data_IF_553213217278
#
_entry.id   IF_553213217278
#
_cell.length_a   1.000
_cell.length_b   1.000
_cell.length_c   1.000
_cell.angle_alpha   90.00
_cell.angle_beta   90.00
_cell.angle_gamma   90.00
#
_symmetry.space_group_name_H-M   'P 1'
#
loop_
_entity.id
_entity.type
_entity.pdbx_description
1 polymer ?
#
# COMPACT_ATOMS: atom_id res chain seq x y z
N UNK A 1 -30.62 28.06 95.29
CA UNK A 1 -29.75 27.22 94.99
C UNK A 1 -29.19 26.40 93.67
N UNK A 2 -28.28 27.08 93.14
CA UNK A 2 -27.69 26.52 92.04
C UNK A 2 -28.47 26.16 90.87
N UNK A 3 -29.28 26.25 90.28
CA UNK A 3 -28.86 25.91 88.11
C UNK A 3 -27.69 26.15 87.92
N UNK A 4 -27.65 24.55 87.46
CA UNK A 4 -26.87 24.79 85.78
C UNK A 4 -26.99 24.80 84.38
N UNK A 5 -26.92 25.79 83.91
CA UNK A 5 -26.61 26.05 82.41
C UNK A 5 -26.75 25.29 81.60
N UNK A 6 -27.03 24.28 80.99
CA UNK A 6 -26.28 22.92 80.01
C UNK A 6 -26.43 24.08 78.75
N UNK A 7 -25.70 24.09 78.24
CA UNK A 7 -24.92 24.62 76.60
C UNK A 7 -25.06 23.80 76.10
N UNK A 8 -25.99 23.53 74.65
CA UNK A 8 -26.10 22.67 74.01
C UNK A 8 -25.40 23.26 72.75
N UNK A 9 -24.07 22.86 72.35
CA UNK A 9 -23.60 23.37 71.03
C UNK A 9 -24.15 22.89 70.04
N UNK A 10 -24.73 23.43 69.11
CA UNK A 10 -25.53 23.06 67.59
C UNK A 10 -24.12 22.81 66.65
N UNK A 11 -23.70 21.71 66.18
CA UNK A 11 -22.62 21.68 65.34
C UNK A 11 -23.66 21.87 63.99
N UNK A 12 -23.01 22.87 63.03
CA UNK A 12 -23.16 22.30 61.59
C UNK A 12 -22.82 21.27 60.96
N UNK A 13 -23.48 20.03 60.55
CA UNK A 13 -23.17 19.14 59.47
C UNK A 13 -22.80 19.75 58.51
N UNK A 14 -21.78 19.94 57.97
CA UNK A 14 -21.82 20.30 56.27
C UNK A 14 -21.79 19.19 55.74
N UNK A 15 -22.38 19.13 55.04
CA UNK A 15 -22.89 17.51 53.79
C UNK A 15 -22.23 18.06 53.26
N UNK A 16 -20.78 17.97 52.55
CA UNK A 16 -20.07 17.98 51.54
C UNK A 16 -20.33 16.63 50.28
N UNK A 17 -21.47 17.36 49.33
CA UNK A 17 -21.75 16.58 48.91
C UNK A 17 -20.48 16.28 47.42
N UNK A 18 -19.83 15.14 47.69
CA UNK A 18 -18.82 15.03 46.50
C UNK A 18 -19.63 14.52 45.39
N UNK A 19 -20.10 15.39 44.24
CA UNK A 19 -20.51 15.38 43.03
C UNK A 19 -18.58 14.28 42.19
N UNK A 20 -19.00 13.07 42.22
CA UNK A 20 -18.24 12.42 41.48
C UNK A 20 -18.68 12.50 39.93
N UNK A 21 -17.85 13.40 39.58
CA UNK A 21 -18.30 13.26 37.72
C UNK A 21 -17.26 12.07 37.39
N UNK A 22 -17.64 11.14 37.25
CA UNK A 22 -17.74 10.07 36.05
C UNK A 22 -17.44 10.74 34.80
N UNK A 23 -15.85 10.93 34.41
CA UNK A 23 -15.26 11.00 33.51
C UNK A 23 -15.69 9.22 32.63
N UNK A 24 -16.69 9.22 32.04
CA UNK A 24 -16.72 8.66 30.79
C UNK A 24 -15.45 8.67 30.03
N UNK A 25 -15.08 7.79 29.94
CA UNK A 25 -13.80 7.50 28.68
C UNK A 25 -14.69 7.34 27.91
N UNK A 26 -14.91 7.69 27.07
CA UNK A 26 -15.46 7.38 25.65
C UNK A 26 -13.87 6.58 24.93
N UNK A 27 -13.76 5.19 25.27
CA UNK A 27 -13.20 5.06 24.22
C UNK A 27 -13.50 5.03 22.81
N UNK A 28 -12.43 6.18 22.27
CA UNK A 28 -12.26 6.40 20.53
C UNK A 28 -12.23 4.70 20.15
N UNK A 29 -13.53 4.24 19.59
CA UNK A 29 -13.40 2.63 18.81
C UNK A 29 -12.77 3.65 17.95
N UNK A 30 -11.16 3.70 17.85
CA UNK A 30 -10.36 3.52 16.43
C UNK A 30 -9.96 2.44 16.37
N UNK A 31 -10.45 2.22 15.27
CA UNK A 31 -10.04 1.12 14.37
C UNK A 31 -11.17 -0.29 13.81
N UNK A 32 -12.83 0.02 14.03
CA UNK A 32 -13.65 -0.54 13.18
C UNK A 32 -14.05 0.06 11.71
N UNK A 33 -13.61 1.09 11.27
CA UNK A 33 -13.61 1.59 10.01
C UNK A 33 -12.39 2.06 9.53
N UNK A 34 -12.08 1.81 8.60
CA UNK A 34 -11.16 2.80 7.51
C UNK A 34 -11.62 4.07 7.30
N UNK A 35 -11.12 4.92 6.92
CA UNK A 35 -11.73 6.08 6.92
C UNK A 35 -11.71 6.47 4.91
N UNK A 36 -12.97 6.20 5.07
CA UNK A 36 -13.42 6.22 4.20
C UNK A 36 -12.51 7.57 2.89
N UNK A 37 -11.63 7.32 2.06
CA UNK A 37 -11.13 8.46 1.52
C UNK A 37 -12.28 9.88 0.86
N UNK A 38 -11.82 11.07 0.88
CA UNK A 38 -12.46 12.08 -0.27
C UNK A 38 -12.85 11.93 -1.25
N UNK A 39 -14.25 11.70 -1.87
CA UNK A 39 -14.65 11.79 -3.22
C UNK A 39 -13.32 11.96 -4.61
N UNK A 40 -13.00 13.35 -4.33
CA UNK A 40 -12.15 13.77 -4.86
C UNK A 40 -10.18 12.84 -4.91
N UNK A 41 -10.43 11.78 -4.22
CA UNK A 41 -9.23 11.45 -4.30
C UNK A 41 -8.58 10.32 -5.40
N UNK A 42 -7.45 10.41 -5.62
CA UNK A 42 -6.73 9.42 -6.66
C UNK A 42 -5.72 8.61 -5.34
N UNK A 43 -5.63 7.40 -6.08
CA UNK A 43 -4.56 6.31 -5.36
C UNK A 43 -3.44 6.40 -5.79
N UNK A 44 -2.60 6.72 -4.82
CA UNK A 44 -0.96 6.37 -5.42
C UNK A 44 0.12 5.32 -5.05
N UNK A 45 0.87 4.54 -5.66
CA UNK A 45 1.74 3.53 -5.01
C UNK A 45 2.95 4.02 -5.73
N UNK A 46 4.11 3.33 -5.06
CA UNK A 46 5.04 3.85 -5.86
C UNK A 46 6.14 2.36 -5.65
N UNK A 47 7.13 2.19 -7.10
CA UNK A 47 7.76 1.39 -7.10
C UNK A 47 9.62 2.01 -7.26
N UNK A 48 9.81 1.05 -6.35
CA UNK A 48 11.30 1.70 -6.86
C UNK A 48 12.37 0.55 -7.16
N UNK A 49 12.73 0.98 -8.18
CA UNK A 49 13.95 -0.18 -9.08
C UNK A 49 15.08 1.29 -9.99
N UNK A 50 15.55 1.90 -9.16
CA UNK A 50 16.55 2.65 -9.37
C UNK A 50 17.92 2.00 -8.67
N UNK A 51 19.18 1.74 -9.30
CA UNK A 51 20.48 0.58 -9.14
C UNK A 51 20.89 1.99 -8.09
N UNK A 52 21.32 1.06 -7.12
CA UNK A 52 22.51 1.57 -5.62
C UNK A 52 21.98 2.57 -4.88
N UNK A 53 20.77 2.50 -4.99
CA UNK A 53 19.61 3.03 -3.73
C UNK A 53 18.98 1.86 -3.47
N UNK A 54 19.11 1.75 -1.82
CA UNK A 54 18.43 0.93 -1.17
C UNK A 54 17.15 1.39 -0.26
N UNK A 55 16.86 2.27 -0.42
CA UNK A 55 15.67 2.99 0.02
C UNK A 55 15.40 4.56 -0.73
N UNK A 56 14.21 4.55 -0.80
CA UNK A 56 14.07 6.21 -1.04
C UNK A 56 12.27 6.58 -0.41
N UNK A 57 12.44 7.43 0.14
CA UNK A 57 11.45 8.02 0.52
C UNK A 57 10.66 8.88 -0.64
N UNK A 58 9.05 8.80 -1.33
CA UNK A 58 8.37 8.81 -1.73
C UNK A 58 8.14 10.88 -1.39
N UNK A 59 8.04 11.67 -1.93
CA UNK A 59 7.32 13.21 -1.81
C UNK A 59 6.13 13.30 -2.78
N UNK A 60 5.16 13.16 -2.06
CA UNK A 60 3.37 13.31 -2.97
C UNK A 60 3.25 15.16 -2.36
N UNK A 61 3.62 16.15 -3.16
CA UNK A 61 2.73 17.59 -2.89
C UNK A 61 3.33 18.14 -1.66
N UNK A 62 4.63 17.58 -1.65
CA UNK A 62 5.41 18.13 -0.33
C UNK A 62 5.05 17.67 0.35
N UNK A 63 4.40 16.47 0.71
CA UNK A 63 4.63 15.51 2.15
C UNK A 63 5.52 14.41 1.68
N UNK A 64 6.12 14.28 2.75
CA UNK A 64 6.98 13.01 2.69
C UNK A 64 6.27 11.79 3.09
N UNK A 65 6.59 10.68 2.51
CA UNK A 65 6.11 9.19 3.00
C UNK A 65 6.72 8.32 2.96
N UNK A 66 6.48 7.04 3.85
CA UNK A 66 7.33 6.08 4.12
C UNK A 66 8.33 5.79 2.90
N UNK A 67 9.42 5.20 3.27
CA UNK A 67 10.78 5.23 1.99
C UNK A 67 9.94 3.47 1.55
N UNK A 68 10.81 3.65 0.16
CA UNK A 68 10.45 2.42 -0.79
C UNK A 68 11.45 1.60 -0.82
N UNK A 69 12.13 0.53 -0.42
CA UNK A 69 13.16 -0.44 -0.82
C UNK A 69 13.13 -0.90 -2.19
N UNK A 70 14.49 -1.24 -2.82
CA UNK A 70 14.58 -1.48 -4.34
C UNK A 70 14.04 -2.40 -4.54
N UNK A 71 13.53 -2.96 -5.52
CA UNK A 71 12.03 -3.92 -5.90
C UNK A 71 10.77 -3.58 -5.26
N UNK A 72 11.18 -3.01 -4.31
CA UNK A 72 9.30 -3.08 -3.07
C UNK A 72 8.75 -1.74 -3.66
N UNK A 73 7.44 -2.44 -3.35
CA UNK A 73 6.01 -1.96 -3.27
C UNK A 73 5.62 -1.79 -2.39
N UNK A 74 5.21 -0.21 -2.17
CA UNK A 74 4.09 0.46 -1.35
C UNK A 74 2.92 0.04 -1.41
N UNK A 75 1.84 0.00 -0.54
CA UNK A 75 0.37 0.20 -0.61
C UNK A 75 -0.11 1.38 -1.30
N UNK A 76 -1.22 1.50 -1.95
CA UNK A 76 -1.61 2.95 -2.41
C UNK A 76 -1.85 3.89 -1.03
N UNK A 77 -1.82 4.95 -1.52
CA UNK A 77 -1.49 6.35 -0.36
C UNK A 77 -2.54 6.83 -1.15
N UNK A 78 -3.50 7.90 -0.71
CA UNK A 78 -4.52 8.52 -1.08
C UNK A 78 -3.61 9.90 -1.32
N UNK A 79 -4.47 10.61 -2.64
CA UNK A 79 -3.64 11.93 -2.43
C UNK A 79 -5.01 12.94 -3.75
N UNK A 80 -4.88 13.98 -3.59
CA UNK A 80 -6.11 14.64 -3.89
C UNK A 80 -6.33 14.57 -5.54
N UNK A 81 -6.96 14.14 -6.52
CA UNK A 81 -7.06 13.99 -7.93
C UNK A 81 -6.33 15.61 -8.36
N UNK A 82 -6.27 15.78 -9.59
CA UNK A 82 -5.64 16.81 -10.61
C UNK A 82 -3.98 16.30 -10.56
N UNK A 83 -3.70 17.73 -10.20
CA UNK A 83 -2.03 17.65 -10.66
C UNK A 83 -1.55 17.21 -9.53
N UNK A 84 -0.87 16.52 -9.49
CA UNK A 84 -0.01 15.92 -8.40
C UNK A 84 1.79 16.07 -8.59
N UNK A 85 2.28 16.68 -7.61
CA UNK A 85 3.74 16.38 -7.55
C UNK A 85 4.45 15.69 -6.84
N UNK A 86 5.46 14.81 -7.61
CA UNK A 86 5.74 13.74 -6.86
C UNK A 86 7.40 13.72 -7.66
N UNK A 87 8.11 13.55 -6.52
CA UNK A 87 9.69 13.13 -6.14
C UNK A 87 9.70 12.29 -5.62
N UNK A 88 10.53 11.46 -6.26
CA UNK A 88 11.44 10.00 -5.72
C UNK A 88 12.76 9.60 -6.00
N UNK A 89 13.52 9.78 -5.14
CA UNK A 89 15.06 10.36 -5.70
C UNK A 89 15.36 11.03 -6.20
N UNK A 90 15.60 10.99 -6.95
CA UNK A 90 16.46 12.08 -8.18
C UNK A 90 15.10 12.55 -9.02
N UNK A 91 14.40 11.44 -9.24
CA UNK A 91 13.04 11.51 -9.92
C UNK A 91 12.30 12.70 -9.63
N UNK A 92 11.91 13.72 -10.44
CA UNK A 92 10.67 14.85 -10.19
C UNK A 92 9.85 15.21 -11.36
N UNK A 93 8.60 14.76 -11.46
CA UNK A 93 7.31 14.88 -11.96
C UNK A 93 6.48 15.64 -11.36
N UNK A 94 5.00 16.22 -12.18
CA UNK A 94 3.95 16.63 -12.00
C UNK A 94 3.08 15.80 -12.92
N UNK A 95 2.10 14.95 -12.62
CA UNK A 95 1.37 14.17 -13.59
C UNK A 95 -0.53 14.62 -12.82
N UNK A 96 -0.95 14.51 -14.11
CA UNK A 96 -2.11 14.17 -13.61
C UNK A 96 -3.32 13.10 -13.55
N UNK A 97 -4.03 13.42 -12.46
CA UNK A 97 -4.95 12.20 -11.98
C UNK A 97 -5.80 12.66 -11.82
N UNK A 98 -7.12 11.89 -11.89
CA UNK A 98 -8.66 11.66 -11.80
C UNK A 98 -9.14 10.65 -10.30
N UNK A 99 -9.73 11.31 -10.10
CA UNK A 99 -10.79 10.98 -8.92
C UNK A 99 -11.33 9.60 -8.85
N UNK A 100 -10.76 8.86 -7.91
CA UNK A 100 -11.08 6.98 -8.00
C UNK A 100 -10.63 6.38 -8.64
N UNK A 101 -9.57 6.58 -9.37
CA UNK A 101 -8.74 6.01 -10.10
C UNK A 101 -7.05 5.49 -9.93
N UNK A 102 -6.45 4.28 -9.71
CA UNK A 102 -5.47 4.16 -8.87
C UNK A 102 -4.02 4.30 -10.41
N UNK A 103 -3.14 4.52 -9.53
CA UNK A 103 -1.85 4.80 -9.96
C UNK A 103 -0.33 4.21 -9.60
N UNK A 104 0.33 3.68 -10.32
CA UNK A 104 1.36 3.00 -9.80
C UNK A 104 2.69 3.71 -10.20
N UNK A 105 3.53 5.01 -9.76
CA UNK A 105 4.85 5.48 -9.94
C UNK A 105 5.54 4.31 -9.87
N UNK A 106 7.07 4.38 -11.13
CA UNK A 106 7.70 3.78 -10.74
C UNK A 106 9.01 4.54 -11.01
N UNK A 107 9.95 4.33 -10.05
CA UNK A 107 11.45 5.26 -10.42
C UNK A 107 12.35 4.38 -11.33
N UNK A 108 13.03 4.56 -12.21
CA UNK A 108 14.22 3.84 -12.61
C UNK A 108 15.00 4.64 -13.70
N UNK A 109 16.34 4.75 -13.72
CA UNK A 109 17.47 5.05 -14.43
C UNK A 109 16.67 6.57 -14.14
N UNK A 110 16.74 7.17 -12.61
CA UNK A 110 16.42 8.92 -12.37
C UNK A 110 15.14 9.59 -13.09
N UNK A 111 14.20 8.57 -13.57
CA UNK A 111 13.32 8.92 -14.05
C UNK A 111 11.52 8.38 -13.48
N UNK A 112 10.65 9.46 -13.46
CA UNK A 112 9.74 8.64 -13.00
C UNK A 112 8.21 8.39 -13.79
N UNK A 113 8.25 7.00 -14.24
CA UNK A 113 7.23 6.98 -14.98
C UNK A 113 5.56 6.75 -13.99
N UNK A 114 4.42 7.09 -14.25
CA UNK A 114 3.17 6.68 -14.01
C UNK A 114 2.39 5.99 -14.57
N UNK A 115 1.64 5.19 -14.41
CA UNK A 115 0.90 4.26 -15.53
C UNK A 115 -0.84 4.09 -14.67
N UNK A 116 -1.45 4.21 -15.16
CA UNK A 116 -2.86 4.09 -14.50
C UNK A 116 -3.41 2.37 -14.34
N UNK A 117 -3.52 1.99 -13.33
CA UNK A 117 -3.82 0.37 -13.11
C UNK A 117 -5.33 0.35 -13.59
N UNK A 118 -5.60 -0.66 -14.78
CA UNK A 118 -6.95 -1.22 -14.99
C UNK A 118 -7.40 -1.65 -13.73
N UNK A 119 -8.88 -0.82 -13.86
CA UNK A 119 -10.14 -1.95 -12.97
C UNK A 119 -10.17 -3.34 -13.09
N UNK A 120 -10.41 -3.88 -12.08
CA UNK A 120 -11.12 -5.20 -12.00
C UNK A 120 -12.13 -5.37 -12.98
N UNK A 121 -12.41 -6.27 -13.69
CA UNK A 121 -13.09 -6.08 -14.59
C UNK A 121 -14.12 -7.41 -14.59
N UNK A 122 -13.85 -8.36 -13.91
CA UNK A 122 -14.33 -9.17 -13.36
C UNK A 122 -14.32 -9.88 -11.59
N UNK A 123 -15.33 -9.77 -10.61
CA UNK A 123 -14.77 -9.52 -9.48
C UNK A 123 -14.98 -11.25 -9.01
N UNK A 124 -15.18 -12.25 -9.80
CA UNK A 124 -15.20 -13.69 -9.51
C UNK A 124 -13.78 -13.93 -9.57
N UNK A 125 -12.69 -12.92 -10.24
CA UNK A 125 -11.28 -13.02 -10.55
C UNK A 125 -10.39 -12.55 -9.44
N UNK A 126 -9.35 -13.32 -9.65
CA UNK A 126 -7.86 -11.89 -9.49
C UNK A 126 -7.42 -11.55 -10.58
N UNK A 127 -7.29 -10.60 -10.29
CA UNK A 127 -6.49 -9.29 -11.39
C UNK A 127 -4.44 -10.01 -10.84
N UNK A 128 -3.94 -9.96 -11.78
CA UNK A 128 -2.30 -10.08 -11.81
C UNK A 128 -1.95 -8.74 -12.38
N UNK A 129 -1.25 -7.81 -11.69
CA UNK A 129 -0.37 -7.04 -12.75
C UNK A 129 1.09 -7.17 -12.61
N UNK A 130 1.98 -7.32 -13.78
CA UNK A 130 3.55 -7.97 -13.60
C UNK A 130 4.64 -6.92 -14.51
N UNK A 131 5.13 -5.89 -13.85
CA UNK A 131 5.95 -5.03 -14.42
C UNK A 131 7.12 -5.76 -14.47
N UNK A 132 7.38 -5.48 -15.49
CA UNK A 132 9.06 -6.05 -16.02
C UNK A 132 9.68 -4.65 -15.91
N UNK A 133 10.82 -4.30 -14.90
CA UNK A 133 11.75 -3.28 -14.40
C UNK A 133 12.78 -3.81 -15.26
N UNK A 134 13.34 -4.91 -15.62
CA UNK A 134 14.16 -5.45 -16.17
C UNK A 134 14.65 -5.18 -17.15
N UNK A 135 15.98 -4.90 -17.94
CA UNK A 135 16.49 -4.88 -19.28
C UNK A 135 16.08 -5.78 -20.05
N UNK A 136 15.64 -7.25 -19.81
CA UNK A 136 14.95 -8.50 -20.52
C UNK A 136 13.51 -8.40 -21.00
N UNK A 137 13.26 -8.61 -22.09
CA UNK A 137 12.10 -8.71 -23.24
C UNK A 137 11.47 -9.84 -22.95
N UNK A 138 11.88 -10.82 -22.34
CA UNK A 138 10.83 -12.07 -22.50
C UNK A 138 10.83 -12.49 -21.00
N UNK A 139 10.42 -11.65 -20.15
CA UNK A 139 10.04 -12.05 -18.89
C UNK A 139 8.49 -12.46 -18.31
N UNK A 140 8.48 -13.65 -18.25
CA UNK A 140 6.89 -14.20 -18.26
C UNK A 140 6.57 -14.94 -16.63
N UNK A 141 4.99 -14.46 -16.50
CA UNK A 141 4.66 -15.48 -15.17
C UNK A 141 4.31 -16.93 -15.54
N UNK A 142 5.14 -17.54 -14.83
CA UNK A 142 4.54 -19.22 -15.22
C UNK A 142 4.08 -20.12 -13.75
N UNK A 143 3.52 -20.78 -13.70
CA UNK A 143 3.84 -21.90 -12.60
C UNK A 143 5.06 -21.96 -12.08
N UNK A 144 5.78 -22.38 -10.77
CA UNK A 144 6.19 -22.70 -9.95
C UNK A 144 7.52 -24.33 -10.76
N UNK A 145 6.56 -24.64 -11.47
CA UNK A 145 7.37 -25.76 -12.05
C UNK A 145 7.51 -25.73 -13.39
N UNK A 146 7.15 -24.43 -14.12
CA UNK A 146 7.23 -24.17 -15.20
C UNK A 146 6.37 -24.40 -16.31
N UNK A 147 5.50 -25.61 -16.07
CA UNK A 147 4.73 -26.09 -16.97
C UNK A 147 3.77 -25.28 -18.43
N UNK A 148 2.48 -24.69 -16.91
CA UNK A 148 2.19 -23.60 -17.14
C UNK A 148 2.41 -22.23 -17.47
N UNK A 149 2.21 -21.12 -18.47
CA UNK A 149 2.36 -20.34 -18.82
C UNK A 149 1.04 -18.99 -18.60
N UNK A 150 1.35 -18.28 -17.59
CA UNK A 150 -0.16 -17.79 -16.78
C UNK A 150 0.09 -16.22 -17.67
N UNK A 151 1.17 -15.53 -17.59
CA UNK A 151 1.48 -14.43 -18.32
C UNK A 151 2.53 -14.07 -19.09
N UNK A 152 2.70 -13.19 -20.01
CA UNK A 152 4.23 -13.29 -20.55
C UNK A 152 3.69 -14.01 -22.27
N UNK A 153 5.07 -13.70 -22.88
CA UNK A 153 6.40 -12.53 -22.64
C UNK A 153 5.89 -11.13 -22.63
N UNK A 154 6.49 -9.85 -21.47
CA UNK A 154 6.92 -9.12 -21.28
C UNK A 154 8.09 -8.55 -20.98
N UNK A 155 7.65 -7.52 -22.14
CA UNK A 155 8.70 -6.81 -22.61
C UNK A 155 9.36 -5.52 -21.35
N UNK A 156 10.82 -5.55 -21.64
CA UNK A 156 11.51 -4.38 -21.04
C UNK A 156 10.67 -3.42 -20.66
N UNK A 157 10.83 -2.79 -19.46
CA UNK A 157 9.73 -1.55 -18.76
C UNK A 157 8.48 -1.70 -19.64
N UNK A 158 7.77 -2.60 -19.39
CA UNK A 158 6.41 -2.99 -19.72
C UNK A 158 5.75 -2.91 -18.57
N UNK A 159 4.37 -3.27 -18.62
CA UNK A 159 3.77 -4.22 -17.90
C UNK A 159 2.60 -4.82 -18.56
N UNK A 160 2.05 -6.17 -18.08
CA UNK A 160 0.57 -6.82 -18.24
C UNK A 160 -0.23 -7.26 -17.59
N UNK A 161 -1.16 -7.98 -17.91
CA UNK A 161 -2.63 -7.83 -16.86
C UNK A 161 -3.23 -9.08 -17.49
N UNK A 162 -3.61 -9.86 -16.53
CA UNK A 162 -4.55 -11.36 -16.45
C UNK A 162 -5.01 -10.99 -15.25
N UNK A 163 -6.74 -11.83 -15.89
CA UNK A 163 -7.61 -12.28 -15.03
C UNK A 163 -7.69 -13.68 -14.89
N UNK A 164 -7.59 -14.25 -13.49
CA UNK A 164 -7.56 -15.66 -13.32
C UNK A 164 -8.34 -16.07 -12.00
N UNK A 165 -8.71 -17.61 -12.21
CA UNK A 165 -9.61 -17.69 -11.27
C UNK A 165 -8.31 -17.98 -9.81
N UNK A 166 -9.19 -17.53 -8.68
CA UNK A 166 -8.51 -17.81 -7.67
C UNK A 166 -8.23 -19.08 -7.06
N UNK A 167 -6.90 -19.64 -7.27
CA UNK A 167 -6.65 -21.33 -7.13
C UNK A 167 -5.41 -20.90 -6.29
N UNK A 168 -5.05 -22.05 -5.04
CA UNK A 168 -3.85 -22.01 -4.68
C UNK A 168 -2.80 -22.60 -5.71
N UNK A 169 -1.74 -21.94 -6.15
CA UNK A 169 -0.89 -22.18 -6.31
C UNK A 169 0.42 -21.21 -6.63
N UNK A 170 1.52 -21.65 -6.12
CA UNK A 170 3.00 -21.59 -6.51
C UNK A 170 3.25 -20.72 -8.02
N UNK A 171 3.77 -19.38 -8.25
CA UNK A 171 4.53 -18.98 -9.24
C UNK A 171 5.89 -18.87 -9.56
N UNK A 172 6.06 -18.60 -10.51
CA UNK A 172 7.91 -18.15 -10.63
C UNK A 172 7.80 -17.22 -11.99
N UNK A 173 9.06 -16.37 -11.73
CA UNK A 173 9.11 -15.37 -13.15
C UNK A 173 10.04 -16.53 -13.84
N UNK A 174 10.07 -16.35 -14.99
CA UNK A 174 11.18 -16.92 -15.82
C UNK A 174 11.54 -16.28 -17.29
N UNK A 175 12.34 -16.07 -17.27
CA UNK A 175 13.07 -15.85 -18.47
C UNK A 175 13.59 -16.34 -19.30
N UNK A 176 12.67 -16.06 -20.51
CA UNK A 176 12.24 -17.54 -21.28
C UNK A 176 12.36 -19.01 -20.61
N UNK A 177 12.81 -19.90 -20.94
CA UNK A 177 12.81 -21.11 -20.07
C UNK A 177 13.26 -21.27 -18.94
N UNK A 178 14.11 -20.39 -18.64
CA UNK A 178 15.41 -20.52 -17.26
C UNK A 178 14.06 -19.79 -16.29
N UNK A 179 14.38 -20.15 -14.86
CA UNK A 179 13.24 -19.97 -13.83
C UNK A 179 14.09 -18.88 -13.25
N UNK A 180 13.53 -17.49 -13.01
CA UNK A 180 14.63 -16.99 -12.41
C UNK A 180 14.40 -16.24 -10.70
N UNK A 181 12.73 -16.50 -10.42
CA UNK A 181 12.69 -15.82 -9.38
C UNK A 181 11.46 -16.97 -8.64
N UNK A 182 11.37 -17.68 -7.62
CA UNK A 182 10.40 -18.23 -6.79
C UNK A 182 9.18 -17.08 -6.61
N UNK A 183 8.11 -17.26 -6.39
CA UNK A 183 6.72 -16.33 -6.12
C UNK A 183 6.03 -17.76 -4.76
N UNK A 184 6.27 -17.65 -3.66
CA UNK A 184 6.23 -18.53 -3.06
C UNK A 184 4.84 -18.81 -2.41
N UNK A 185 3.77 -19.52 -2.58
CA UNK A 185 2.72 -19.37 -1.55
C UNK A 185 1.45 -18.24 -1.45
N UNK A 186 1.18 -18.00 -2.34
CA UNK A 186 0.20 -16.78 -2.80
C UNK A 186 -1.15 -17.02 -2.65
N UNK A 187 -2.29 -16.97 -1.73
CA UNK A 187 -3.54 -17.04 -1.92
C UNK A 187 -4.16 -15.80 -2.63
N UNK A 188 -4.40 -16.04 -3.72
CA UNK A 188 -5.34 -15.16 -4.53
C UNK A 188 -7.03 -15.35 -3.80
N UNK A 189 -7.31 -14.06 -3.85
CA UNK A 189 -9.06 -13.97 -3.76
C UNK A 189 -9.61 -13.34 -4.72
N UNK A 190 -11.00 -13.52 -4.61
CA UNK A 190 -12.01 -13.11 -5.70
C UNK A 190 -11.90 -11.54 -5.81
N UNK A 191 -12.38 -10.26 -6.66
CA UNK A 191 -12.17 -9.54 -6.78
C UNK A 191 -10.73 -8.51 -6.42
N UNK A 192 -9.98 -9.12 -6.15
CA UNK A 192 -8.53 -8.45 -5.56
C UNK A 192 -7.88 -8.33 -6.61
N UNK A 193 -7.15 -7.17 -6.60
CA UNK A 193 -5.94 -6.60 -8.03
C UNK A 193 -4.58 -7.30 -6.88
N UNK A 194 -3.51 -7.60 -7.28
CA UNK A 194 -2.12 -8.09 -6.94
C UNK A 194 -1.48 -7.82 -7.98
N UNK A 195 0.06 -6.52 -7.96
CA UNK A 195 0.70 -6.39 -8.26
C UNK A 195 2.34 -7.60 -7.99
N UNK A 196 3.12 -7.61 -8.92
CA UNK A 196 4.61 -8.11 -9.32
C UNK A 196 5.49 -6.87 -9.99
N UNK A 197 6.17 -6.63 -9.20
CA UNK A 197 7.31 -6.09 -9.76
C UNK A 197 8.50 -7.27 -9.98
N UNK A 198 9.30 -6.82 -10.66
CA UNK A 198 10.30 -7.49 -11.39
C UNK A 198 11.75 -6.33 -11.53
N UNK A 199 12.65 -6.71 -10.79
CA UNK A 199 13.71 -5.27 -10.92
C UNK A 199 14.71 -6.38 -10.91
N UNK A 200 15.92 -6.04 -11.70
CA UNK A 200 17.23 -6.53 -11.38
C UNK A 200 18.50 -5.00 -11.31
N UNK A 201 19.54 -5.41 -10.29
CA UNK A 201 20.59 -4.64 -10.29
C UNK A 201 21.76 -5.29 -9.49
N UNK A 202 22.95 -4.17 -9.87
CA UNK A 202 24.31 -5.28 -9.94
C UNK A 202 24.45 -5.52 -8.43
N UNK A 203 23.95 -5.08 -7.30
CA UNK A 203 24.30 -5.63 -5.97
C UNK A 203 23.43 -6.54 -5.70
N UNK A 204 22.07 -6.59 -6.03
CA UNK A 204 20.96 -7.02 -5.23
C UNK A 204 20.68 -8.37 -6.10
N UNK A 205 21.08 -8.54 -7.76
CA UNK A 205 20.84 -9.25 -8.21
C UNK A 205 18.96 -8.73 -9.06
N UNK A 206 18.51 -10.06 -9.39
CA UNK A 206 17.12 -10.13 -9.91
C UNK A 206 16.23 -10.34 -8.60
N UNK A 207 15.15 -9.64 -8.51
CA UNK A 207 14.27 -8.83 -7.11
C UNK A 207 13.07 -9.13 -7.40
N UNK A 208 12.61 -10.15 -7.44
CA UNK A 208 10.86 -10.05 -7.61
C UNK A 208 9.51 -10.15 -6.14
N UNK A 209 9.27 -8.80 -6.21
CA UNK A 209 8.32 -8.50 -4.77
C UNK A 209 6.62 -8.63 -5.47
N UNK A 210 5.95 -8.67 -4.30
CA UNK A 210 4.74 -8.50 -4.98
C UNK A 210 3.78 -8.22 -3.71
N UNK A 211 2.57 -7.54 -3.62
CA UNK A 211 1.81 -6.71 -2.59
C UNK A 211 0.02 -6.83 -3.28
N UNK A 212 -0.71 -6.95 -2.32
CA UNK A 212 -2.45 -7.05 -2.76
C UNK A 212 -2.56 -5.50 -2.76
N UNK A 213 -3.22 -5.25 -3.39
CA UNK A 213 -3.73 -3.90 -3.92
C UNK A 213 -4.84 -3.29 -3.22
N UNK A 214 -3.65 -2.59 -1.86
CA UNK A 214 -4.47 -1.67 -0.82
C UNK A 214 -4.05 -0.95 -0.26
N UNK A 215 -5.19 -0.20 0.00
CA UNK A 215 -5.01 0.96 0.23
C UNK A 215 -4.23 1.72 1.93
N UNK A 216 -3.66 2.69 1.96
CA UNK A 216 -2.36 2.92 3.24
C UNK A 216 -3.72 3.70 3.97
N UNK A 217 -3.98 3.53 5.32
CA UNK A 217 -4.64 4.22 6.19
C UNK A 217 -3.80 5.38 6.71
N UNK A 218 -2.89 5.66 6.38
CA UNK A 218 -1.53 6.19 6.70
C UNK A 218 -2.01 7.62 6.25
#
# INVERSE_FOLDING_TARGET
>A
MFAKFLRIYFLPVFLVLMMTSSVVFASEDEGLYDEVPPENSAFIRFIHAEDGESEVPPIVNGRKRDGVKFGGIKPYGVAASGKVKIELGDGKAEFDTEAGKYYTVILKDGRLTMVEVPEVENELKAQMIVHNLTDYEDISLKTADGKVKVLGPIAADSFSVIEINPIKVSFAIFKGDEKYVDLTDWPLERGESYIISVAEDEEYGTVANYDRARISTE
#
